data_IF_129124414056
#
_entry.id   IF_129124414056
#
_cell.length_a   1.000
_cell.length_b   1.000
_cell.length_c   1.000
_cell.angle_alpha   90.00
_cell.angle_beta   90.00
_cell.angle_gamma   90.00
#
_symmetry.space_group_name_H-M   'P 1'
#
loop_
_entity.id
_entity.type
_entity.pdbx_description
1 polymer ?
#
# COMPACT_ATOMS: atom_id res chain seq x y z
N UNK A 1 -50.75 -6.73 40.69
CA UNK A 1 -49.48 -7.47 40.02
C UNK A 1 -48.88 -6.64 39.26
N UNK A 2 -47.24 -6.12 39.63
CA UNK A 2 -46.52 -4.92 38.58
C UNK A 2 -45.69 -6.01 38.10
N UNK A 3 -45.64 -5.96 37.17
CA UNK A 3 -44.60 -6.84 36.21
C UNK A 3 -43.31 -5.69 35.94
N UNK A 4 -41.96 -6.60 36.46
CA UNK A 4 -40.81 -5.50 36.76
C UNK A 4 -40.33 -6.07 35.46
N UNK A 5 -39.87 -4.95 34.54
CA UNK A 5 -38.68 -5.25 33.42
C UNK A 5 -37.91 -5.86 33.61
N UNK A 6 -37.24 -6.70 32.83
CA UNK A 6 -35.95 -7.88 32.76
C UNK A 6 -34.94 -6.91 32.21
N UNK A 7 -33.88 -6.40 32.71
CA UNK A 7 -32.75 -5.75 32.14
C UNK A 7 -31.74 -7.06 31.57
N UNK A 8 -32.11 -7.09 29.96
CA UNK A 8 -31.28 -7.63 29.32
C UNK A 8 -29.69 -6.94 28.98
N UNK A 9 -28.91 -7.27 30.21
CA UNK A 9 -27.12 -7.18 30.29
C UNK A 9 -26.88 -7.78 28.92
N UNK A 10 -26.47 -6.84 28.26
CA UNK A 10 -25.76 -7.54 26.63
C UNK A 10 -24.49 -7.77 27.13
N UNK A 11 -23.53 -8.80 27.92
CA UNK A 11 -22.22 -9.36 27.63
C UNK A 11 -21.53 -8.65 26.66
N UNK A 12 -21.26 -7.14 26.51
CA UNK A 12 -20.05 -6.47 25.73
C UNK A 12 -18.70 -7.86 26.41
N UNK A 13 -18.87 -8.95 24.99
CA UNK A 13 -17.62 -9.55 25.28
C UNK A 13 -16.21 -8.84 24.68
N UNK A 14 -15.02 -8.80 25.31
CA UNK A 14 -13.96 -7.60 24.85
C UNK A 14 -13.60 -8.96 23.28
N UNK A 15 -13.84 -7.58 22.30
CA UNK A 15 -13.01 -7.86 20.84
C UNK A 15 -11.50 -8.51 21.30
N UNK A 16 -11.27 -9.24 21.62
CA UNK A 16 -9.22 -9.32 21.54
C UNK A 16 -9.27 -8.98 19.99
N UNK A 17 -8.35 -8.25 20.34
CA UNK A 17 -7.74 -7.11 19.02
C UNK A 17 -6.86 -8.84 18.43
N UNK A 18 -6.81 -9.46 17.55
CA UNK A 18 -6.08 -10.25 16.80
C UNK A 18 -4.70 -9.73 16.35
N UNK A 19 -3.99 -11.06 16.61
CA UNK A 19 -2.47 -10.41 17.18
C UNK A 19 -1.92 -10.55 15.50
N UNK A 20 -0.47 -9.67 15.27
CA UNK A 20 0.44 -9.72 14.28
C UNK A 20 0.66 -11.07 13.64
N UNK A 21 0.57 -11.33 12.62
CA UNK A 21 1.18 -12.17 12.33
C UNK A 21 2.91 -12.29 11.67
N UNK A 22 3.92 -12.69 11.70
CA UNK A 22 5.21 -12.53 11.87
C UNK A 22 5.74 -13.17 10.58
N UNK A 23 6.44 -13.25 9.47
CA UNK A 23 7.05 -13.84 8.59
C UNK A 23 6.44 -14.79 7.75
N UNK A 24 5.02 -14.24 7.41
CA UNK A 24 4.08 -15.32 6.77
C UNK A 24 4.69 -15.16 5.14
N UNK A 25 5.39 -16.96 4.94
CA UNK A 25 5.19 -16.67 3.32
C UNK A 25 4.25 -16.62 2.47
N UNK A 26 4.64 -15.75 1.02
CA UNK A 26 3.69 -15.26 0.60
C UNK A 26 4.38 -15.88 -0.66
N UNK A 27 5.77 -16.75 -0.79
CA UNK A 27 6.03 -17.89 -1.43
C UNK A 27 7.04 -18.50 -1.95
N UNK A 28 7.59 -19.74 -2.35
CA UNK A 28 8.79 -20.07 -2.09
C UNK A 28 10.13 -20.25 -2.50
N UNK A 29 9.61 -19.05 -3.92
CA UNK A 29 10.41 -19.15 -4.64
C UNK A 29 11.50 -18.32 -4.54
N UNK A 30 11.60 -17.20 -3.37
CA UNK A 30 12.52 -16.88 -2.51
C UNK A 30 12.56 -16.23 -1.26
N UNK A 31 13.72 -16.68 -0.34
CA UNK A 31 13.54 -16.62 1.49
C UNK A 31 12.94 -15.14 1.62
N UNK A 32 13.00 -14.30 0.29
CA UNK A 32 12.85 -12.99 1.26
C UNK A 32 11.08 -13.09 1.08
N UNK A 33 10.59 -13.41 0.49
CA UNK A 33 8.89 -13.90 -0.23
C UNK A 33 8.63 -14.12 1.13
N UNK A 34 8.48 -13.28 2.22
CA UNK A 34 7.81 -12.61 3.84
C UNK A 34 7.07 -11.63 3.84
N UNK A 35 6.63 -11.62 4.34
CA UNK A 35 5.51 -10.52 4.93
C UNK A 35 5.12 -10.28 5.91
N UNK A 36 5.11 -9.23 7.07
CA UNK A 36 4.52 -9.12 8.30
C UNK A 36 2.86 -8.86 8.08
N UNK A 37 2.16 -8.92 8.51
CA UNK A 37 0.60 -8.65 8.80
C UNK A 37 -0.06 -8.07 10.33
N UNK A 38 -0.43 -6.96 10.22
CA UNK A 38 -1.23 -6.69 11.49
C UNK A 38 -2.55 -6.49 11.13
N UNK A 39 -3.43 -7.50 11.43
CA UNK A 39 -4.90 -7.06 11.82
C UNK A 39 -5.53 -5.67 11.52
N UNK A 40 -6.53 -5.54 11.08
CA UNK A 40 -7.26 -4.11 11.75
C UNK A 40 -7.87 -4.37 13.16
N UNK A 41 -7.70 -3.40 13.88
CA UNK A 41 -7.89 -2.96 15.06
C UNK A 41 -9.77 -3.60 15.58
N UNK A 42 -10.33 -3.25 14.56
CA UNK A 42 -11.73 -3.70 14.95
C UNK A 42 -12.28 -4.82 13.36
N UNK A 43 -13.06 -5.59 13.81
CA UNK A 43 -13.35 -6.86 13.17
C UNK A 43 -14.65 -7.21 12.34
N UNK A 44 -15.48 -6.64 13.15
CA UNK A 44 -17.03 -6.60 12.64
C UNK A 44 -17.07 -6.30 11.20
N UNK A 45 -16.25 -6.12 10.53
CA UNK A 45 -16.64 -5.78 8.62
C UNK A 45 -15.12 -6.64 7.86
N UNK A 46 -15.10 -6.48 7.37
CA UNK A 46 -13.72 -6.86 6.22
C UNK A 46 -13.15 -5.61 5.84
N UNK A 47 -11.86 -5.10 6.49
CA UNK A 47 -11.01 -3.71 6.78
C UNK A 47 -10.75 -3.57 5.45
N UNK A 48 -10.21 -2.54 5.21
CA UNK A 48 -9.01 -2.33 4.10
C UNK A 48 -7.92 -2.23 4.02
N UNK A 49 -6.77 -2.53 3.34
CA UNK A 49 -5.75 -3.23 3.44
C UNK A 49 -4.67 -1.91 2.94
N UNK A 50 -3.45 -1.34 4.00
CA UNK A 50 -2.81 -0.96 3.25
C UNK A 50 -1.55 -1.86 3.12
N UNK A 51 -0.64 -2.25 1.83
CA UNK A 51 0.55 -3.29 1.25
C UNK A 51 1.76 -1.97 1.01
N UNK A 52 2.75 -2.18 2.41
CA UNK A 52 3.86 -1.71 2.66
C UNK A 52 4.97 -2.34 1.84
N UNK A 53 5.51 -1.49 0.93
CA UNK A 53 6.57 -2.09 0.23
C UNK A 53 7.57 -1.18 0.90
N UNK A 54 8.69 -1.36 1.34
CA UNK A 54 9.85 -1.20 1.80
C UNK A 54 10.93 0.05 0.88
N UNK A 55 11.85 0.77 1.14
CA UNK A 55 12.78 1.48 0.21
C UNK A 55 14.26 0.78 0.45
N UNK A 56 15.40 1.48 0.06
CA UNK A 56 16.65 0.76 0.09
C UNK A 56 17.15 0.17 -1.28
N UNK A 57 16.80 0.85 -2.49
CA UNK A 57 17.01 1.35 -3.71
C UNK A 57 17.06 -0.05 -4.46
N UNK A 58 16.22 -1.17 -4.20
CA UNK A 58 16.29 -2.70 -4.48
C UNK A 58 17.62 -3.19 -4.01
N UNK A 59 18.18 -2.87 -3.02
CA UNK A 59 19.41 -3.69 -2.48
C UNK A 59 19.52 -3.66 -1.30
N UNK A 60 18.54 -3.25 -0.17
CA UNK A 60 18.48 -3.40 0.95
C UNK A 60 17.06 -3.02 1.38
N UNK A 61 17.14 -3.25 2.93
CA UNK A 61 15.93 -2.63 3.95
C UNK A 61 15.22 -4.34 3.90
N UNK A 62 13.91 -3.53 4.72
CA UNK A 62 13.38 -5.22 5.53
C UNK A 62 11.94 -4.76 5.66
N UNK A 63 11.12 -5.31 5.40
CA UNK A 63 9.91 -5.19 6.29
C UNK A 63 9.21 -4.61 7.41
N UNK A 64 10.66 -5.03 8.16
CA UNK A 64 10.26 -4.45 9.55
C UNK A 64 10.51 -2.84 10.14
N UNK A 65 10.95 -2.06 8.82
CA UNK A 65 11.38 -0.76 8.55
C UNK A 65 9.53 0.15 8.95
N UNK A 66 8.62 -0.71 8.53
CA UNK A 66 7.36 0.09 9.44
C UNK A 66 6.93 0.49 10.91
N UNK A 67 7.45 -0.31 11.74
CA UNK A 67 8.06 -0.84 12.98
C UNK A 67 8.76 0.53 13.55
N UNK A 68 9.88 0.43 12.53
CA UNK A 68 10.71 1.62 13.29
C UNK A 68 10.51 2.85 12.66
N UNK A 69 11.05 2.84 11.57
CA UNK A 69 10.92 4.33 10.54
C UNK A 69 9.63 4.83 10.19
N UNK A 70 8.77 3.58 10.04
CA UNK A 70 7.17 4.10 9.69
C UNK A 70 6.07 3.84 10.75
N UNK A 71 6.59 3.81 12.25
CA UNK A 71 5.51 3.69 13.14
C UNK A 71 4.27 4.27 13.27
N UNK A 72 4.68 5.40 13.22
CA UNK A 72 3.85 6.49 13.01
C UNK A 72 2.83 6.61 11.88
N UNK A 73 3.34 5.79 10.64
CA UNK A 73 2.29 5.19 9.30
C UNK A 73 1.36 3.78 9.99
N UNK A 74 2.57 2.88 10.60
CA UNK A 74 1.71 1.81 11.05
C UNK A 74 0.59 2.33 12.05
N UNK A 75 0.92 2.89 12.99
CA UNK A 75 -0.22 3.34 13.70
C UNK A 75 -1.72 4.22 12.99
N UNK A 76 -1.31 5.19 12.55
CA UNK A 76 -2.10 5.91 11.73
C UNK A 76 -2.96 5.06 11.14
N UNK A 77 -2.77 3.86 10.10
CA UNK A 77 -3.68 3.26 9.87
C UNK A 77 -4.20 2.10 9.79
N UNK A 78 -4.00 1.67 11.24
CA UNK A 78 -4.42 0.77 12.15
C UNK A 78 -5.58 1.69 12.90
N UNK A 79 -5.27 2.50 13.71
CA UNK A 79 -6.03 3.57 13.81
C UNK A 79 -7.56 4.00 13.53
N UNK A 80 -7.40 4.52 12.18
CA UNK A 80 -8.23 4.27 10.86
C UNK A 80 -8.87 2.88 10.41
N UNK A 81 -8.85 2.10 11.51
CA UNK A 81 -9.41 1.23 10.54
C UNK A 81 -8.98 -0.53 9.82
N UNK A 82 -7.81 0.17 9.32
CA UNK A 82 -7.13 -0.73 7.93
C UNK A 82 -6.04 -1.79 9.00
N UNK A 83 -6.21 -3.09 8.19
CA UNK A 83 -5.27 -4.18 8.23
C UNK A 83 -3.96 -3.43 7.69
N UNK A 84 -3.03 -3.75 8.03
CA UNK A 84 -1.53 -3.36 7.44
C UNK A 84 -0.62 -4.43 6.99
N UNK A 85 -0.08 -4.71 5.65
CA UNK A 85 0.85 -5.70 5.37
C UNK A 85 2.17 -4.74 5.30
N UNK A 86 3.00 -5.60 5.75
CA UNK A 86 4.91 -4.78 4.96
C UNK A 86 5.27 -6.58 4.35
N UNK A 87 5.73 -5.89 3.19
CA UNK A 87 6.43 -6.83 2.51
C UNK A 87 8.10 -7.16 2.43
N UNK A 88 8.78 -8.27 2.24
CA UNK A 88 10.10 -8.07 1.70
C UNK A 88 9.87 -8.70 0.33
N UNK A 89 10.74 -8.22 -0.38
CA UNK A 89 11.15 -8.54 -1.80
C UNK A 89 12.79 -9.14 -1.94
N UNK A 90 13.10 -9.88 -3.23
CA UNK A 90 14.19 -10.21 -3.40
C UNK A 90 15.14 -8.84 -3.74
N UNK A 91 16.32 -8.88 -3.94
CA UNK A 91 16.81 -7.87 -3.89
C UNK A 91 18.04 -7.93 -5.06
N UNK A 92 18.23 -6.85 -5.89
CA UNK A 92 18.49 -6.93 -7.40
C UNK A 92 20.31 -7.65 -7.14
N UNK A 93 20.40 -8.61 -8.08
CA UNK A 93 21.21 -9.11 -8.02
C UNK A 93 21.55 -10.04 -9.41
N UNK A 94 23.00 -10.61 -9.70
CA UNK A 94 23.13 -11.37 -11.06
C UNK A 94 22.27 -11.99 -11.46
N UNK A 95 21.56 -12.77 -10.77
CA UNK A 95 20.22 -13.96 -11.48
C UNK A 95 18.77 -12.74 -10.83
N UNK A 96 18.60 -11.81 -10.78
CA UNK A 96 17.49 -11.01 -10.00
C UNK A 96 17.53 -9.62 -10.77
N UNK A 97 16.63 -9.23 -11.70
CA UNK A 97 16.52 -7.82 -12.28
C UNK A 97 15.22 -7.18 -11.60
N UNK A 98 14.76 -6.34 -12.17
CA UNK A 98 13.76 -5.30 -11.68
C UNK A 98 12.40 -5.85 -12.13
N UNK A 99 12.55 -6.70 -13.23
CA UNK A 99 11.48 -6.90 -13.44
C UNK A 99 10.64 -8.44 -12.59
N UNK A 100 12.02 -9.10 -12.44
CA UNK A 100 11.57 -10.31 -11.49
C UNK A 100 11.14 -9.91 -10.07
N UNK A 101 11.89 -8.93 -9.32
CA UNK A 101 11.68 -8.41 -7.97
C UNK A 101 9.86 -7.67 -8.50
N UNK A 102 9.56 -6.87 -9.23
CA UNK A 102 8.26 -6.24 -9.22
C UNK A 102 7.60 -7.58 -9.54
N UNK A 103 7.30 -8.47 -9.91
CA UNK A 103 6.80 -9.80 -10.39
C UNK A 103 6.36 -10.51 -8.68
N UNK A 104 7.52 -10.57 -7.74
CA UNK A 104 7.37 -11.24 -6.53
C UNK A 104 6.71 -10.21 -6.00
N UNK A 105 6.87 -9.21 -5.98
CA UNK A 105 5.47 -7.96 -5.64
C UNK A 105 4.54 -8.14 -5.64
N UNK A 106 4.39 -8.48 -6.66
CA UNK A 106 2.87 -8.77 -7.83
C UNK A 106 2.08 -9.56 -7.09
N UNK A 107 3.25 -11.24 -6.57
CA UNK A 107 2.56 -12.22 -6.11
C UNK A 107 2.40 -11.80 -4.70
N UNK A 108 2.94 -11.18 -3.52
CA UNK A 108 2.81 -10.39 -2.30
C UNK A 108 1.33 -10.02 -2.53
N UNK A 109 0.83 -9.43 -3.46
CA UNK A 109 -0.42 -8.50 -3.44
C UNK A 109 -1.63 -9.56 -3.63
N UNK A 110 -1.62 -10.82 -5.01
CA UNK A 110 -2.29 -11.97 -5.01
C UNK A 110 -2.25 -12.86 -4.08
N UNK A 111 -1.34 -13.28 -2.99
CA UNK A 111 -1.52 -13.54 -1.41
C UNK A 111 -2.34 -13.13 -0.91
N UNK A 112 -2.10 -11.51 -0.83
CA UNK A 112 -2.85 -10.97 0.25
C UNK A 112 -4.53 -11.06 -0.36
N UNK A 113 -4.81 -10.91 -1.12
CA UNK A 113 -6.07 -10.79 -1.99
C UNK A 113 -6.20 -12.39 -1.35
N UNK A 114 -5.82 -13.49 -1.98
CA UNK A 114 -6.08 -15.05 -1.86
C UNK A 114 -6.77 -14.96 -0.12
N UNK A 115 -6.23 -14.47 0.80
CA UNK A 115 -6.63 -14.65 2.35
C UNK A 115 -7.56 -13.46 2.91
N UNK A 116 -8.13 -13.09 1.95
CA UNK A 116 -9.27 -11.80 2.65
C UNK A 116 -10.11 -12.94 3.12
N UNK A 117 -10.96 -13.90 2.95
CA UNK A 117 -11.37 -14.24 4.09
C UNK A 117 -10.76 -14.57 5.73
N UNK A 118 -9.83 -15.15 5.20
CA UNK A 118 -9.23 -15.56 6.72
C UNK A 118 -8.55 -14.33 7.52
N UNK A 119 -8.14 -13.21 6.54
CA UNK A 119 -7.36 -11.84 7.69
C UNK A 119 -8.98 -11.24 7.29
N UNK A 120 -10.17 -11.13 7.30
CA UNK A 120 -11.20 -10.19 7.23
C UNK A 120 -10.87 -8.74 6.47
N UNK A 121 -10.19 -9.01 5.46
CA UNK A 121 -9.94 -7.68 4.47
C UNK A 121 -10.64 -7.66 3.88
N UNK A 122 -10.96 -6.35 2.95
CA UNK A 122 -11.86 -5.97 1.84
C UNK A 122 -10.99 -5.66 0.65
N UNK A 123 -10.67 -7.05 -0.14
CA UNK A 123 -9.95 -6.94 -1.48
C UNK A 123 -9.87 -6.28 -2.28
N UNK A 124 -11.33 -5.30 -2.60
CA UNK A 124 -11.50 -4.20 -3.46
C UNK A 124 -10.78 -2.82 -3.19
N UNK A 125 -10.54 -2.69 -1.61
CA UNK A 125 -10.43 -1.81 -1.00
C UNK A 125 -8.69 -2.24 -0.49
N UNK A 126 -7.70 -2.30 -1.13
CA UNK A 126 -6.29 -2.56 -1.52
C UNK A 126 -5.52 -1.15 -1.75
N UNK A 127 -4.95 -0.83 -1.33
CA UNK A 127 -3.88 0.34 -1.10
C UNK A 127 -2.31 0.07 -1.76
N UNK A 128 -1.83 -0.23 -2.09
CA UNK A 128 -0.06 -0.53 -2.33
C UNK A 128 0.67 1.01 -1.58
N UNK A 129 1.89 0.99 -1.14
CA UNK A 129 2.33 2.27 -0.89
C UNK A 129 3.82 1.89 -0.39
N UNK A 130 4.62 2.70 -0.40
CA UNK A 130 6.15 2.32 0.02
C UNK A 130 7.01 3.81 0.04
N UNK A 131 8.12 3.60 0.31
CA UNK A 131 8.93 4.92 0.31
C UNK A 131 10.34 4.62 -0.91
N UNK A 132 10.72 5.76 -1.90
CA UNK A 132 11.60 5.58 -2.77
C UNK A 132 11.58 4.32 -3.70
N UNK A 133 12.28 3.08 -3.88
CA UNK A 133 11.86 1.75 -4.15
C UNK A 133 10.64 1.62 -4.26
N UNK A 134 10.15 1.36 -2.53
CA UNK A 134 8.83 0.80 -2.78
C UNK A 134 7.64 1.48 -3.02
N UNK A 135 8.04 3.16 -3.34
CA UNK A 135 7.33 3.99 -4.20
C UNK A 135 6.86 3.22 -5.67
N UNK A 136 8.10 2.73 -6.41
CA UNK A 136 8.43 2.62 -7.59
C UNK A 136 7.88 1.23 -7.86
N UNK A 137 7.80 0.73 -6.88
CA UNK A 137 7.26 -0.89 -7.03
C UNK A 137 5.51 -0.44 -7.02
N UNK A 138 5.01 0.24 -6.18
CA UNK A 138 3.76 0.30 -5.61
C UNK A 138 3.26 0.71 -6.86
N UNK A 139 3.67 2.02 -7.63
CA UNK A 139 3.46 2.59 -8.93
C UNK A 139 3.38 1.31 -10.27
N UNK A 140 4.45 0.71 -10.72
CA UNK A 140 4.36 -0.64 -11.26
C UNK A 140 3.26 -1.38 -11.26
N UNK A 141 2.76 -1.94 -9.93
CA UNK A 141 1.83 -2.86 -9.46
C UNK A 141 0.45 -1.47 -10.12
N UNK A 142 0.42 -0.49 -9.93
CA UNK A 142 -0.58 0.36 -10.47
C UNK A 142 -1.19 0.50 -11.69
N UNK A 143 0.24 0.56 -12.34
CA UNK A 143 0.09 1.23 -14.01
C UNK A 143 -0.02 0.17 -15.01
N UNK A 144 1.29 -0.81 -14.77
CA UNK A 144 1.45 -2.30 -15.45
C UNK A 144 0.51 -3.32 -15.54
N UNK A 145 0.19 -4.23 -16.21
CA UNK A 145 -0.81 -4.89 -16.17
C UNK A 145 -0.82 -5.76 -15.52
N UNK A 146 -1.66 -6.20 -15.33
CA UNK A 146 -2.19 -7.21 -14.30
C UNK A 146 -1.58 -8.90 -14.39
N UNK A 147 -1.07 -8.88 -12.78
CA UNK A 147 -0.42 -10.23 -13.11
C UNK A 147 -0.97 -11.44 -13.10
N UNK A 148 -2.36 -11.26 -12.98
CA UNK A 148 -3.55 -12.68 -12.81
C UNK A 148 -3.31 -13.61 -14.20
N UNK A 149 -3.38 -14.66 -13.41
CA UNK A 149 -3.52 -15.58 -14.80
C UNK A 149 -4.31 -16.87 -13.85
N UNK A 150 -6.11 -16.57 -14.59
CA UNK A 150 -6.84 -17.53 -14.15
C UNK A 150 -6.66 -19.09 -14.32
N UNK A 151 -5.58 -19.38 -15.67
CA UNK A 151 -4.98 -21.42 -15.83
C UNK A 151 -3.88 -21.52 -15.42
N UNK A 152 -3.59 -20.56 -14.57
CA UNK A 152 -2.60 -21.24 -13.82
C UNK A 152 -3.28 -22.23 -12.61
N UNK A 153 -2.01 -23.45 -12.17
CA UNK A 153 -2.17 -24.26 -11.04
C UNK A 153 -2.59 -23.97 -9.60
N UNK A 154 -2.00 -22.77 -9.72
CA UNK A 154 -2.02 -22.00 -7.91
C UNK A 154 -3.00 -20.96 -8.23
N UNK A 155 -4.21 -21.74 -7.39
CA UNK A 155 -5.49 -19.91 -7.43
C UNK A 155 -5.08 -19.04 -7.05
N UNK A 156 -3.52 -18.92 -5.90
CA UNK A 156 -3.35 -17.50 -6.04
C UNK A 156 -2.66 -16.55 -7.11
N UNK A 157 -2.33 -17.51 -7.75
CA UNK A 157 -2.20 -16.52 -9.48
C UNK A 157 -3.36 -16.06 -10.15
N UNK A 158 -4.34 -16.68 -9.80
CA UNK A 158 -5.63 -15.80 -10.19
C UNK A 158 -6.44 -14.62 -9.67
N UNK A 159 -5.86 -14.25 -8.58
CA UNK A 159 -6.16 -12.81 -7.90
C UNK A 159 -5.48 -11.83 -8.65
N UNK A 160 -6.02 -10.94 -8.55
CA UNK A 160 -4.99 -9.47 -9.52
C UNK A 160 -4.10 -8.91 -8.62
N UNK A 161 -3.01 -8.22 -9.28
CA UNK A 161 -2.25 -7.87 -8.50
C UNK A 161 -2.17 -6.20 -8.59
N UNK A 162 -3.50 -5.51 -9.37
CA UNK A 162 -3.57 -4.34 -8.96
C UNK A 162 -4.14 -4.05 -7.99
N UNK A 163 -3.33 -2.73 -7.76
CA UNK A 163 -4.44 -2.00 -6.05
C UNK A 163 -5.11 -1.12 -6.56
N UNK A 164 -5.74 -0.82 -6.01
CA UNK A 164 -6.87 0.04 -6.38
C UNK A 164 -6.64 1.75 -6.14
N UNK A 165 -6.03 1.89 -5.22
CA UNK A 165 -4.92 3.31 -4.83
C UNK A 165 -3.43 2.45 -5.14
N UNK A 166 -2.73 3.60 -5.17
CA UNK A 166 -1.32 3.73 -5.50
C UNK A 166 -0.81 4.98 -4.54
N UNK A 167 0.29 4.79 -3.58
CA UNK A 167 0.81 6.04 -2.68
C UNK A 167 2.32 5.86 -2.69
N UNK A 168 2.73 6.95 -3.28
CA UNK A 168 4.21 7.48 -3.25
C UNK A 168 4.73 7.90 -2.52
N UNK A 169 6.08 7.57 -1.96
CA UNK A 169 6.61 8.43 -0.70
C UNK A 169 8.11 8.68 -1.01
N UNK A 170 8.87 10.05 -1.11
CA UNK A 170 9.59 10.43 -1.65
C UNK A 170 10.12 9.46 -3.16
N UNK A 171 9.14 10.48 -3.63
CA UNK A 171 9.51 9.95 -5.20
C UNK A 171 10.83 9.87 -5.53
N UNK A 172 11.63 9.06 -6.24
CA UNK A 172 13.02 8.40 -6.62
C UNK A 172 13.17 8.85 -8.36
N UNK A 173 14.30 9.00 -8.76
CA UNK A 173 14.70 8.64 -10.30
C UNK A 173 14.11 7.20 -10.63
N UNK A 174 14.08 7.17 -11.79
CA UNK A 174 13.44 5.64 -12.45
C UNK A 174 11.92 5.79 -12.17
N UNK A 175 10.90 7.16 -11.99
CA UNK A 175 10.02 7.55 -12.51
C UNK A 175 9.44 7.06 -13.39
N UNK A 176 9.81 7.54 -14.62
CA UNK A 176 9.76 7.12 -15.85
C UNK A 176 9.48 5.82 -16.14
N UNK A 177 10.74 4.65 -15.79
CA UNK A 177 10.54 3.31 -16.42
C UNK A 177 9.67 2.42 -15.21
N UNK A 178 9.32 3.10 -14.40
CA UNK A 178 8.47 2.44 -12.99
C UNK A 178 7.06 2.44 -13.59
N UNK A 179 6.72 4.04 -14.01
CA UNK A 179 5.79 4.24 -13.61
C UNK A 179 4.91 4.76 -14.85
N UNK A 180 5.40 5.86 -15.52
CA UNK A 180 5.09 7.16 -16.03
C UNK A 180 4.98 6.33 -17.80
N UNK A 181 5.61 5.28 -18.06
CA UNK A 181 5.78 4.56 -19.50
C UNK A 181 4.32 3.92 -19.34
N UNK A 182 3.59 2.86 -18.61
CA UNK A 182 2.82 2.30 -18.33
C UNK A 182 1.53 2.96 -17.87
N UNK A 183 1.42 4.41 -17.86
CA UNK A 183 0.18 4.74 -17.26
C UNK A 183 -0.84 5.22 -17.98
N UNK A 184 -2.04 4.78 -18.04
CA UNK A 184 -2.92 4.82 -19.11
C UNK A 184 -4.53 5.51 -18.42
N UNK A 185 -5.09 5.74 -19.34
CA UNK A 185 -6.57 6.53 -18.83
C UNK A 185 -7.21 5.50 -18.02
N UNK A 186 -7.61 5.40 -16.35
CA UNK A 186 -8.85 4.94 -16.22
C UNK A 186 -7.73 3.97 -14.67
N UNK A 187 -6.86 4.10 -15.10
CA UNK A 187 -5.88 3.33 -13.99
C UNK A 187 -6.34 3.96 -12.60
N UNK A 188 -5.54 3.35 -11.32
CA UNK A 188 -5.41 3.79 -10.02
C UNK A 188 -5.33 4.84 -9.53
N UNK A 189 -5.85 5.57 -9.12
CA UNK A 189 -5.60 6.74 -8.60
C UNK A 189 -4.47 7.17 -7.21
N UNK A 190 -3.82 8.31 -7.57
CA UNK A 190 -2.47 8.22 -7.09
C UNK A 190 -2.25 9.08 -5.80
N UNK A 191 -1.87 8.92 -5.08
CA UNK A 191 -1.39 10.11 -4.27
C UNK A 191 0.34 10.22 -3.51
N UNK A 192 1.14 10.90 -4.01
CA UNK A 192 2.07 11.51 -3.54
C UNK A 192 2.69 12.45 -2.26
N UNK A 193 3.45 12.40 -2.38
CA UNK A 193 4.42 12.80 -1.24
C UNK A 193 5.66 12.95 -0.70
N UNK A 194 6.37 13.93 -1.03
CA UNK A 194 7.94 14.12 -0.38
C UNK A 194 8.27 15.59 0.67
N UNK A 195 9.05 15.32 1.36
CA UNK A 195 10.12 15.91 1.94
C UNK A 195 11.48 16.47 2.12
N UNK A 196 11.69 15.75 0.70
CA UNK A 196 12.91 15.75 -0.11
C UNK A 196 13.69 17.25 0.01
N UNK A 197 14.81 17.70 0.15
CA UNK A 197 15.17 18.29 -0.52
C UNK A 197 15.38 18.85 -1.74
N UNK A 198 15.23 20.08 -2.22
CA UNK A 198 15.16 20.32 -3.87
C UNK A 198 16.91 19.71 -4.20
N UNK A 199 17.64 19.64 -3.77
CA UNK A 199 19.39 19.80 -4.04
C UNK A 199 19.20 17.72 -3.75
N UNK A 200 18.37 17.15 -3.44
CA UNK A 200 18.32 15.35 -3.51
C UNK A 200 18.51 14.88 -4.74
N UNK A 201 19.47 14.14 -4.93
CA UNK A 201 19.99 13.71 -6.18
C UNK A 201 19.01 12.60 -6.58
N UNK A 202 18.88 11.47 -5.84
CA UNK A 202 18.12 10.34 -5.59
C UNK A 202 16.16 10.84 -5.84
N UNK A 203 15.81 11.33 -4.67
CA UNK A 203 14.52 11.99 -4.91
C UNK A 203 14.24 13.43 -4.70
N UNK A 204 14.62 13.72 -5.91
CA UNK A 204 14.38 15.36 -6.27
C UNK A 204 12.96 15.43 -6.74
N UNK A 205 12.02 16.33 -5.99
CA UNK A 205 10.73 16.71 -6.18
C UNK A 205 10.62 16.59 -7.17
N UNK A 206 11.23 17.07 -8.26
CA UNK A 206 10.88 17.43 -9.83
C UNK A 206 10.06 16.21 -10.29
N UNK A 207 10.61 14.23 -9.74
CA UNK A 207 9.93 13.17 -9.92
C UNK A 207 8.89 12.81 -9.47
N UNK A 208 8.25 13.37 -8.60
CA UNK A 208 6.41 13.48 -8.04
C UNK A 208 5.78 14.66 -8.96
N UNK A 209 6.34 15.59 -9.79
CA UNK A 209 6.10 16.47 -10.17
C UNK A 209 5.59 15.68 -11.93
N UNK A 210 6.51 15.41 -12.38
CA UNK A 210 6.58 14.72 -13.01
C UNK A 210 5.40 13.42 -13.52
N UNK A 211 5.13 13.16 -12.63
CA UNK A 211 4.38 11.42 -12.58
C UNK A 211 2.94 12.17 -12.30
N UNK A 212 2.63 13.00 -11.36
CA UNK A 212 1.10 13.87 -10.98
C UNK A 212 1.09 14.90 -11.99
N UNK A 213 1.91 15.42 -13.11
CA UNK A 213 1.30 16.07 -14.31
C UNK A 213 0.91 15.01 -15.43
N UNK A 214 1.43 13.61 -15.44
CA UNK A 214 0.78 12.35 -16.35
C UNK A 214 0.22 12.16 -15.55
N UNK A 215 -0.33 11.87 -14.28
CA UNK A 215 -1.52 11.55 -14.02
C UNK A 215 -2.85 12.69 -14.23
N UNK A 216 -2.38 13.92 -13.86
CA UNK A 216 -3.34 14.94 -14.86
C UNK A 216 -3.52 15.33 -16.14
N UNK A 217 -2.54 14.81 -17.21
CA UNK A 217 -2.86 14.37 -18.61
C UNK A 217 -3.85 13.34 -19.07
N UNK A 218 -3.63 12.26 -17.91
CA UNK A 218 -4.85 10.88 -18.44
C UNK A 218 -5.92 11.00 -18.27
N UNK A 219 -6.34 12.49 -16.89
CA UNK A 219 -7.32 12.14 -16.12
C UNK A 219 -7.70 11.30 -14.86
N UNK A 220 -6.37 10.57 -14.30
CA UNK A 220 -6.03 9.95 -13.51
C UNK A 220 -6.03 10.73 -11.97
N UNK A 221 -7.29 10.80 -10.54
CA UNK A 221 -7.29 11.10 -10.06
C UNK A 221 -5.82 11.19 -9.16
N UNK A 222 -5.58 12.41 -8.63
CA UNK A 222 -4.38 12.04 -7.85
C UNK A 222 -4.39 13.45 -6.72
N UNK A 223 -3.45 13.34 -5.72
CA UNK A 223 -2.93 14.28 -5.06
C UNK A 223 -1.65 14.70 -4.43
N UNK A 224 -0.64 15.49 -4.26
CA UNK A 224 0.34 15.91 -4.32
C UNK A 224 0.85 16.91 -3.19
N UNK A 225 1.24 16.33 -2.37
CA UNK A 225 2.01 17.10 -1.47
C UNK A 225 3.48 17.00 -0.77
N UNK A 226 4.03 18.35 0.00
CA UNK A 226 5.32 18.29 -0.01
C UNK A 226 5.49 18.76 1.57
N UNK A 227 6.36 18.07 2.40
CA UNK A 227 6.92 18.78 3.53
C UNK A 227 8.43 19.68 3.65
N UNK A 228 8.73 19.95 4.87
CA UNK A 228 10.50 20.96 4.72
C UNK A 228 9.87 22.24 3.71
N UNK A 229 10.99 22.60 2.85
CA UNK A 229 11.50 23.70 2.04
C UNK A 229 11.35 22.81 0.92
N UNK A 230 10.68 22.35 0.05
CA UNK A 230 10.87 21.67 -1.65
C UNK A 230 9.29 22.66 -2.14
N UNK A 231 9.67 22.77 -3.45
CA UNK A 231 8.52 23.64 -4.23
C UNK A 231 6.91 22.53 -4.24
N UNK A 232 6.90 21.54 -3.89
CA UNK A 232 5.22 21.16 -3.66
C UNK A 232 4.57 21.48 -2.95
N UNK A 233 3.03 21.44 -3.32
CA UNK A 233 1.77 21.97 -2.86
C UNK A 233 1.83 21.83 -1.07
N UNK A 234 1.91 22.48 -0.25
CA UNK A 234 2.00 22.57 1.14
C UNK A 234 0.45 21.41 1.46
N UNK A 235 0.89 20.87 2.97
CA UNK A 235 -0.48 20.38 3.29
C UNK A 235 -0.87 21.05 4.39
N UNK A 236 -2.39 21.13 3.97
CA UNK A 236 -3.61 22.17 4.57
C UNK A 236 -3.24 21.84 6.10
N UNK A 237 -3.13 22.87 6.86
CA UNK A 237 -3.27 23.00 8.00
C UNK A 237 -2.35 22.30 8.63
N UNK A 238 -3.27 21.57 10.06
CA UNK A 238 -2.00 21.10 10.87
C UNK A 238 -2.04 19.22 10.51
N UNK A 239 -2.61 19.05 9.53
CA UNK A 239 -2.79 17.48 9.07
C UNK A 239 -1.75 17.01 8.80
N UNK A 240 -1.32 15.22 9.18
CA UNK A 240 -0.32 14.91 8.73
C UNK A 240 -0.97 14.18 6.85
N UNK A 241 0.59 13.56 6.35
CA UNK A 241 0.28 13.34 5.13
C UNK A 241 -0.82 12.23 5.15
N UNK A 242 -0.78 11.33 6.59
CA UNK A 242 -1.05 10.05 6.21
C UNK A 242 -2.93 10.15 6.44
N UNK A 243 -3.60 11.13 7.27
CA UNK A 243 -4.48 11.66 7.53
C UNK A 243 -5.03 12.41 5.94
N UNK A 244 -4.67 12.78 4.75
CA UNK A 244 -4.92 13.55 3.98
C UNK A 244 -5.17 11.96 2.74
N UNK A 245 -4.22 10.95 3.07
CA UNK A 245 -4.43 9.79 2.20
C UNK A 245 -5.19 9.27 2.63
N UNK A 246 -5.97 8.66 3.81
CA UNK A 246 -6.78 8.00 4.59
C UNK A 246 -8.07 8.78 3.61
N UNK A 247 -8.18 10.19 3.80
CA UNK A 247 -9.29 10.63 3.33
C UNK A 247 -9.45 10.67 1.88
N UNK A 248 -8.23 10.77 1.14
CA UNK A 248 -8.25 10.09 -0.38
C UNK A 248 -8.45 8.66 -0.57
N UNK A 249 -8.01 7.97 -0.01
CA UNK A 249 -9.00 6.79 -0.29
C UNK A 249 -10.15 6.32 0.26
N UNK A 250 -10.22 6.83 1.36
CA UNK A 250 -12.12 7.23 1.65
C UNK A 250 -13.03 7.67 0.24
N UNK A 251 -12.20 8.31 -0.36
CA UNK A 251 -13.20 8.89 -1.19
C UNK A 251 -12.81 7.98 -2.62
N UNK A 252 -12.09 7.71 -2.86
CA UNK A 252 -11.13 6.89 -4.25
C UNK A 252 -11.22 5.48 -3.98
N UNK A 253 -12.05 4.71 -3.38
CA UNK A 253 -12.16 3.46 -3.29
C UNK A 253 -13.34 2.95 -4.20
N UNK A 254 -12.99 1.68 -4.90
CA UNK A 254 -14.85 1.46 -5.69
C UNK A 254 -16.06 1.24 -4.30
N UNK A 255 -16.73 1.93 -4.77
CA UNK A 255 -18.23 1.59 -4.29
C UNK A 255 -18.90 0.64 -4.26
N UNK A 256 -19.42 -0.22 -3.23
CA UNK A 256 -20.20 -1.34 -3.75
C UNK A 256 -21.23 -0.95 -4.40
N UNK A 257 -21.92 -1.18 -5.50
CA UNK A 257 -22.75 -1.49 -6.34
C UNK A 257 -24.02 -1.87 -5.09
#
# INVERSE_FOLDING_TARGET
MKLRPALLLSSILPVIAAQPQKNVKYDTKHERNVLDFWPALQQDKPAPVMVWFHGGGFRNGDKSSIERRGAATLRAYRDAGYAVVSCNYPFLGKAMGYEDIVEHCARAVQFIRSRSKEWNINPEHLCCGGVSAGALISQFLGYHDDFANPKDSDPVAHQSSKPAIVLGIMQPIGTYEFAIRFMEKGEAPLFLYSDAKPSDKIHPPKQALLIAQKAKELGIPYALYGGGNNELPKIPGEKSWQELHLAFCSKHFPKKN
#
